data_IF_146693506865
#
_entry.id   IF_146693506865
#
_cell.length_a   1.000
_cell.length_b   1.000
_cell.length_c   1.000
_cell.angle_alpha   90.00
_cell.angle_beta   90.00
_cell.angle_gamma   90.00
#
_symmetry.space_group_name_H-M   'P 1'
#
loop_
_entity.id
_entity.type
_entity.pdbx_description
1 polymer ?
#
# COMPACT_ATOMS: atom_id res chain seq x y z
N UNK A 1 -18.18 -3.70 0.29
CA UNK A 1 -16.69 -3.67 -0.08
C UNK A 1 -15.95 -4.12 -1.07
N UNK A 2 -15.06 -3.68 -2.30
CA UNK A 2 -14.79 -3.86 -3.28
C UNK A 2 -13.38 -3.68 -3.45
N UNK A 3 -12.15 -4.02 -3.58
CA UNK A 3 -10.50 -4.04 -3.92
C UNK A 3 -10.56 -4.61 -5.47
N UNK A 4 -9.85 -3.69 -6.00
CA UNK A 4 -9.12 -3.24 -7.22
C UNK A 4 -7.70 -4.14 -7.44
N UNK A 5 -7.19 -5.17 -7.54
CA UNK A 5 -5.97 -5.08 -7.64
C UNK A 5 -5.07 -4.99 -9.10
N UNK A 6 -4.07 -4.49 -8.44
CA UNK A 6 -3.10 -3.53 -9.65
C UNK A 6 -4.06 -2.92 -11.19
N UNK A 7 -5.16 -2.12 -10.17
CA UNK A 7 -5.82 -1.45 -11.78
C UNK A 7 -5.38 -0.88 -12.50
N UNK A 8 -5.62 -0.80 -13.45
CA UNK A 8 -5.35 0.06 -14.51
C UNK A 8 -3.98 -0.15 -15.15
N UNK A 9 -2.92 0.35 -15.89
CA UNK A 9 -1.72 0.12 -16.17
C UNK A 9 -0.60 0.75 -15.09
N UNK A 10 -0.24 0.50 -14.02
CA UNK A 10 0.38 1.22 -13.21
C UNK A 10 2.14 0.86 -13.81
N UNK A 11 3.04 1.88 -14.15
CA UNK A 11 4.17 1.75 -14.56
C UNK A 11 4.66 0.68 -13.27
N UNK A 12 4.93 -0.61 -13.76
CA UNK A 12 5.98 -1.56 -12.78
C UNK A 12 7.45 -2.23 -13.51
N UNK A 13 7.73 -3.69 -13.05
CA UNK A 13 8.80 -3.93 -12.87
C UNK A 13 8.27 -5.59 -12.43
N UNK A 14 7.89 -6.12 -13.82
CA UNK A 14 7.46 -7.23 -13.81
C UNK A 14 8.65 -8.83 -14.18
N UNK A 15 8.74 -9.64 -13.33
CA UNK A 15 9.20 -10.60 -13.28
C UNK A 15 8.45 -11.96 -13.88
N UNK A 16 8.32 -12.21 -14.84
CA UNK A 16 6.95 -13.55 -15.62
C UNK A 16 8.21 -15.04 -14.96
N UNK A 17 9.13 -15.30 -14.88
CA UNK A 17 9.94 -16.41 -14.60
C UNK A 17 11.14 -16.06 -13.72
N UNK A 18 11.49 -16.89 -12.91
CA UNK A 18 12.87 -16.69 -12.00
C UNK A 18 14.27 -16.72 -12.74
N UNK A 19 13.81 -16.73 -14.04
CA UNK A 19 15.05 -17.17 -14.67
C UNK A 19 15.59 -15.82 -15.91
N UNK A 20 14.17 -14.89 -15.83
CA UNK A 20 14.89 -14.10 -16.24
C UNK A 20 15.23 -12.99 -15.94
N UNK A 21 16.80 -12.55 -15.92
CA UNK A 21 17.73 -11.38 -15.97
C UNK A 21 17.66 -9.91 -15.51
N UNK A 22 16.38 -9.46 -16.63
CA UNK A 22 15.83 -8.35 -16.46
C UNK A 22 14.66 -7.96 -16.32
N UNK A 23 13.66 -7.44 -15.38
CA UNK A 23 12.04 -7.58 -15.46
C UNK A 23 11.39 -6.81 -16.65
N UNK A 24 10.36 -7.45 -16.94
CA UNK A 24 9.88 -6.34 -17.96
C UNK A 24 8.68 -4.96 -17.70
N UNK A 25 9.04 -3.80 -18.56
CA UNK A 25 9.26 -2.76 -18.00
C UNK A 25 7.21 -2.54 -18.60
N UNK A 26 6.49 -2.69 -17.95
CA UNK A 26 5.16 -2.19 -17.93
C UNK A 26 4.56 -0.83 -17.76
N UNK A 27 4.49 -0.16 -18.71
CA UNK A 27 3.74 1.09 -18.85
C UNK A 27 5.17 2.03 -18.23
N UNK A 28 6.32 1.54 -19.34
CA UNK A 28 7.56 2.65 -18.61
C UNK A 28 8.63 2.05 -17.39
N UNK A 29 8.42 1.30 -16.74
CA UNK A 29 8.36 0.97 -14.89
C UNK A 29 8.90 1.40 -14.05
N UNK A 30 9.02 2.42 -14.39
CA UNK A 30 8.58 3.36 -13.08
C UNK A 30 8.07 4.92 -13.65
N UNK A 31 7.41 5.06 -12.63
CA UNK A 31 6.20 6.44 -12.58
C UNK A 31 6.89 7.66 -14.02
N UNK A 32 7.79 7.98 -13.72
CA UNK A 32 8.29 9.47 -14.70
C UNK A 32 8.69 8.72 -16.07
N UNK A 33 8.55 7.40 -16.48
CA UNK A 33 8.36 6.60 -17.81
C UNK A 33 7.17 6.07 -17.99
N UNK A 34 6.56 6.45 -17.30
CA UNK A 34 4.65 5.59 -17.11
C UNK A 34 3.45 6.53 -18.51
N UNK A 35 3.50 6.31 -19.49
CA UNK A 35 1.82 7.03 -19.87
C UNK A 35 0.85 6.95 -18.47
N UNK A 36 0.92 8.13 -17.91
CA UNK A 36 -1.09 8.55 -17.17
C UNK A 36 -2.06 8.43 -17.87
N UNK A 37 -2.09 8.36 -19.29
CA UNK A 37 -3.36 8.64 -19.87
C UNK A 37 -3.57 7.23 -20.14
N UNK A 38 -3.19 6.40 -20.50
CA UNK A 38 -3.15 5.08 -20.72
C UNK A 38 -3.22 4.09 -19.29
N UNK A 39 -2.62 4.41 -18.60
CA UNK A 39 -2.91 3.98 -17.10
C UNK A 39 -4.69 4.59 -17.00
N UNK A 40 -4.62 5.65 -16.92
CA UNK A 40 -6.56 5.75 -16.60
C UNK A 40 -7.21 5.79 -17.60
N UNK A 41 -7.49 5.01 -18.81
CA UNK A 41 -8.27 4.70 -19.50
C UNK A 41 -8.47 3.13 -19.39
N UNK A 42 -7.47 2.25 -18.95
CA UNK A 42 -7.62 1.04 -18.44
C UNK A 42 -8.00 1.12 -17.31
N UNK A 43 -7.64 2.28 -16.19
CA UNK A 43 -8.23 1.73 -15.13
C UNK A 43 -10.17 2.31 -14.65
N UNK A 44 -10.10 2.84 -16.05
CA UNK A 44 -11.76 3.15 -16.53
C UNK A 44 -12.26 2.10 -16.98
N UNK A 45 -11.81 1.36 -17.28
CA UNK A 45 -12.26 -0.04 -17.86
C UNK A 45 -12.30 -0.99 -16.54
N UNK A 46 -10.88 -1.47 -16.06
CA UNK A 46 -11.06 -2.21 -15.05
C UNK A 46 -12.11 -1.70 -13.66
N UNK A 47 -12.59 -0.43 -13.33
CA UNK A 47 -13.69 -0.01 -12.34
C UNK A 47 -15.05 -0.18 -13.03
N UNK A 48 -15.14 -0.01 -14.10
CA UNK A 48 -16.63 -0.45 -14.75
C UNK A 48 -16.89 -1.82 -15.04
N UNK A 49 -16.09 -2.76 -14.85
CA UNK A 49 -16.14 -3.89 -14.85
C UNK A 49 -16.46 -4.67 -13.61
N UNK A 50 -15.48 -4.01 -12.76
CA UNK A 50 -15.53 -5.18 -11.32
C UNK A 50 -16.28 -4.43 -10.44
N UNK A 51 -16.68 -2.89 -10.52
CA UNK A 51 -17.79 -2.29 -9.39
C UNK A 51 -18.48 -1.75 -10.58
N UNK A 52 -19.33 -2.46 -11.23
CA UNK A 52 -20.54 -2.68 -12.21
C UNK A 52 -22.08 -1.21 -11.57
N UNK A 53 -22.07 -1.28 -10.13
CA UNK A 53 -23.14 -0.34 -10.27
C UNK A 53 -22.45 1.39 -9.50
N UNK A 54 -22.91 1.73 -10.92
CA UNK A 54 -22.06 3.64 -10.42
C UNK A 54 -22.59 4.09 -9.37
N UNK A 55 -23.73 3.47 -8.82
CA UNK A 55 -24.61 4.28 -7.15
C UNK A 55 -23.50 3.53 -5.96
N UNK A 56 -22.69 2.54 -6.51
CA UNK A 56 -21.20 1.90 -5.44
C UNK A 56 -21.57 3.01 -4.36
N UNK A 57 -22.00 2.49 -3.31
CA UNK A 57 -22.10 3.64 -1.74
C UNK A 57 -21.14 2.52 -0.65
N UNK A 58 -20.34 2.00 -0.75
CA UNK A 58 -18.99 0.81 -0.24
C UNK A 58 -18.08 1.64 -0.04
N UNK A 59 -17.52 0.53 0.48
CA UNK A 59 -15.71 0.90 0.74
C UNK A 59 -15.01 0.14 -0.70
N UNK A 60 -13.88 1.31 -1.50
CA UNK A 60 -13.47 0.83 -2.25
C UNK A 60 -12.25 1.00 -2.30
N UNK A 61 -11.32 -0.21 -2.62
CA UNK A 61 -9.73 -0.25 -1.79
C UNK A 61 -8.94 -0.30 -2.99
N UNK A 62 -8.11 0.67 -3.63
CA UNK A 62 -7.20 0.30 -4.57
C UNK A 62 -5.68 -0.37 -4.32
N UNK A 63 -5.64 -1.63 -4.41
CA UNK A 63 -4.38 -2.64 -4.34
C UNK A 63 -3.44 -1.81 -5.10
N UNK A 64 -2.37 -0.96 -4.73
CA UNK A 64 -1.35 -1.02 -6.02
C UNK A 64 -0.14 -1.36 -4.84
N UNK A 65 0.37 -2.34 -5.34
CA UNK A 65 1.86 -2.88 -4.17
C UNK A 65 3.32 -2.70 -5.02
N UNK A 66 3.67 -2.22 -6.35
CA UNK A 66 4.22 -2.19 -7.62
C UNK A 66 5.39 -1.11 -6.97
N UNK A 67 5.19 -0.14 -6.03
CA UNK A 67 6.07 0.44 -5.93
C UNK A 67 5.48 1.45 -5.35
N UNK A 68 6.70 2.50 -3.94
CA UNK A 68 6.31 3.49 -2.95
C UNK A 68 6.14 4.50 -3.57
N UNK A 69 4.85 5.37 -3.22
CA UNK A 69 5.34 7.07 -3.87
C UNK A 69 6.82 7.97 -2.93
N UNK A 70 7.32 7.73 -2.06
CA UNK A 70 8.30 8.20 -1.30
C UNK A 70 9.78 7.00 -1.79
N UNK A 71 10.30 7.79 -2.92
CA UNK A 71 11.62 7.02 -3.53
C UNK A 71 12.53 6.34 -2.41
N UNK A 72 12.49 6.38 -1.00
CA UNK A 72 13.26 5.90 -0.11
C UNK A 72 12.93 4.74 0.54
N UNK A 73 11.62 4.79 0.27
CA UNK A 73 11.09 3.64 1.15
C UNK A 73 10.67 2.38 -0.21
N UNK A 74 11.31 2.73 -1.51
CA UNK A 74 11.48 1.51 -2.31
C UNK A 74 12.96 0.49 -2.01
N UNK A 75 12.81 -0.11 -0.89
CA UNK A 75 13.56 -0.80 -0.30
C UNK A 75 13.50 -2.39 -0.80
N UNK A 76 14.56 -3.47 -0.28
CA UNK A 76 14.39 -4.56 -0.68
C UNK A 76 13.64 -4.80 -2.15
N UNK A 77 13.01 -5.21 -2.43
CA UNK A 77 12.31 -6.40 -3.70
C UNK A 77 12.39 -5.01 -4.59
N UNK A 78 12.03 -4.01 -4.24
CA UNK A 78 11.94 -2.35 -4.98
C UNK A 78 12.30 -1.65 -5.26
N UNK A 79 13.85 -2.38 -4.37
CA UNK A 79 15.31 -1.70 -4.81
C UNK A 79 15.58 -1.45 -6.48
N UNK A 80 15.06 -2.24 -7.58
CA UNK A 80 15.17 -1.60 -8.53
C UNK A 80 14.39 -0.57 -9.15
N UNK A 81 13.26 -0.04 -9.10
CA UNK A 81 12.88 1.22 -9.19
C UNK A 81 13.59 2.48 -8.77
N UNK A 82 14.57 1.80 -8.15
CA UNK A 82 15.21 3.37 -7.74
C UNK A 82 16.32 3.08 -8.65
N UNK A 83 16.88 2.21 -9.08
CA UNK A 83 18.18 1.27 -9.94
C UNK A 83 18.06 1.94 -10.91
N UNK A 84 16.63 1.84 -11.43
CA UNK A 84 16.27 2.50 -13.29
C UNK A 84 15.86 3.73 -13.27
N UNK A 85 15.27 4.29 -12.08
CA UNK A 85 15.09 5.82 -12.15
C UNK A 85 16.61 6.40 -12.41
N UNK A 86 17.61 5.70 -11.29
CA UNK A 86 18.87 6.93 -11.25
C UNK A 86 20.01 6.25 -12.56
N UNK A 87 19.44 5.25 -13.44
CA UNK A 87 19.59 4.85 -14.76
C UNK A 87 19.30 5.73 -16.16
N UNK A 88 18.18 5.67 -15.87
CA UNK A 88 17.39 6.95 -16.77
C UNK A 88 17.51 8.69 -16.63
N UNK A 89 18.21 8.69 -15.61
CA UNK A 89 19.11 10.01 -15.29
C UNK A 89 20.53 10.04 -15.76
N UNK A 90 21.06 9.06 -15.40
CA UNK A 90 23.05 8.60 -16.30
C UNK A 90 22.73 8.94 -17.52
N UNK A 91 21.78 8.36 -18.19
CA UNK A 91 21.03 7.96 -19.75
C UNK A 91 21.59 9.21 -20.17
N UNK A 92 20.41 10.32 -19.67
CA UNK A 92 20.03 11.79 -19.92
C UNK A 92 20.85 12.44 -19.62
N UNK A 93 21.69 12.45 -18.62
CA UNK A 93 22.73 13.93 -18.47
C UNK A 93 24.22 13.12 -17.86
N UNK A 94 25.00 12.92 -18.87
CA UNK A 94 26.16 12.06 -18.72
C UNK A 94 27.02 12.86 -17.78
N UNK A 95 28.10 12.49 -16.78
CA UNK A 95 28.96 12.89 -16.43
C UNK A 95 29.00 13.87 -14.94
N UNK A 96 27.65 13.93 -14.24
CA UNK A 96 26.83 14.21 -12.91
C UNK A 96 27.38 13.20 -11.97
N UNK A 97 27.95 13.74 -10.86
CA UNK A 97 27.88 12.84 -9.50
C UNK A 97 26.84 12.42 -9.34
N UNK A 98 27.38 11.39 -8.14
CA UNK A 98 26.52 10.42 -7.80
C UNK A 98 25.03 10.62 -6.81
N UNK A 99 25.45 11.69 -6.12
CA UNK A 99 24.40 12.29 -5.13
C UNK A 99 23.58 13.17 -5.95
N UNK A 100 23.99 14.13 -7.18
CA UNK A 100 22.99 14.59 -7.85
C UNK A 100 21.87 13.72 -8.66
N UNK A 101 22.35 12.62 -9.12
CA UNK A 101 21.62 11.80 -9.73
C UNK A 101 20.55 10.53 -8.80
N UNK A 102 20.93 10.35 -7.48
CA UNK A 102 20.29 9.73 -6.62
C UNK A 102 19.20 11.09 -6.42
N UNK A 103 19.25 12.39 -6.21
CA UNK A 103 18.33 13.53 -5.99
C UNK A 103 17.46 13.81 -7.02
N UNK A 104 18.15 14.16 -8.12
CA UNK A 104 17.43 13.72 -9.45
C UNK A 104 16.72 13.04 -9.81
N UNK A 105 16.37 11.85 -9.43
CA UNK A 105 16.04 10.80 -9.72
C UNK A 105 15.38 10.44 -8.81
N UNK A 106 15.16 10.83 -7.64
CA UNK A 106 14.21 10.88 -6.55
C UNK A 106 13.31 11.66 -6.43
N UNK A 107 13.42 12.82 -6.70
CA UNK A 107 12.35 14.30 -7.14
C UNK A 107 11.89 13.66 -8.41
N UNK A 108 11.80 13.49 -9.66
CA UNK A 108 11.12 12.86 -10.68
C UNK A 108 10.38 11.83 -10.55
N UNK A 109 10.34 10.65 -9.82
CA UNK A 109 10.01 9.43 -9.24
C UNK A 109 8.66 9.93 -8.64
N UNK A 110 9.19 10.76 -7.17
CA UNK A 110 8.30 11.26 -6.52
C UNK A 110 7.37 12.38 -6.99
N UNK A 111 7.32 13.12 -8.09
CA UNK A 111 6.28 13.51 -8.58
C UNK A 111 5.60 13.06 -9.28
N UNK A 112 6.33 12.11 -9.94
CA UNK A 112 5.42 11.43 -11.68
C UNK A 112 4.30 10.28 -10.68
N UNK A 113 5.35 9.69 -9.37
CA UNK A 113 4.20 8.80 -8.44
C UNK A 113 3.10 9.64 -7.50
N UNK A 114 3.45 10.65 -7.74
CA UNK A 114 2.41 11.72 -6.87
C UNK A 114 1.28 11.95 -8.37
N UNK A 115 1.37 12.35 -9.73
CA UNK A 115 0.52 12.29 -10.42
C UNK A 115 -0.25 10.96 -10.77
N UNK A 116 0.21 9.87 -10.82
CA UNK A 116 -0.45 8.25 -10.58
C UNK A 116 -1.40 8.21 -9.77
N UNK A 117 -0.85 8.34 -8.44
CA UNK A 117 -1.62 7.68 -7.08
C UNK A 117 -2.23 9.12 -7.37
N UNK A 118 -2.45 10.27 -7.33
CA UNK A 118 -3.47 11.08 -7.32
C UNK A 118 -4.54 10.57 -8.49
N UNK A 119 -3.95 11.00 -9.65
CA UNK A 119 -5.05 11.06 -10.43
C UNK A 119 -6.01 9.78 -10.70
N UNK A 120 -5.53 9.01 -10.78
CA UNK A 120 -6.17 7.15 -9.95
C UNK A 120 -7.19 6.93 -9.62
N UNK A 121 -6.70 7.87 -8.10
CA UNK A 121 -8.00 8.15 -6.76
C UNK A 121 -8.96 9.17 -7.15
N UNK A 122 -8.43 10.31 -7.61
CA UNK A 122 -9.80 11.65 -8.55
C UNK A 122 -10.47 10.37 -9.32
N UNK A 123 -10.08 9.44 -9.81
CA UNK A 123 -11.00 9.21 -11.23
C UNK A 123 -11.82 8.28 -10.28
N UNK A 124 -11.01 7.19 -9.05
CA UNK A 124 -11.78 6.16 -9.38
C UNK A 124 -13.28 6.48 -8.06
N UNK A 125 -12.85 8.45 -7.61
CA UNK A 125 -14.32 9.26 -6.89
C UNK A 125 -15.12 9.74 -7.75
N UNK A 126 -14.79 10.38 -9.29
CA UNK A 126 -15.78 10.61 -10.11
C UNK A 126 -16.41 9.57 -10.71
N UNK A 127 -15.92 8.27 -10.93
CA UNK A 127 -16.43 6.96 -11.57
C UNK A 127 -17.59 6.15 -10.01
N UNK A 128 -17.30 6.70 -9.31
CA UNK A 128 -18.08 5.87 -8.13
C UNK A 128 -17.83 7.26 -6.81
N UNK A 129 -19.11 8.10 -6.98
CA UNK A 129 -19.03 9.26 -5.95
C UNK A 129 -19.85 9.23 -4.99
N UNK A 130 -20.38 7.87 -4.60
CA UNK A 130 -21.11 7.60 -3.02
C UNK A 130 -19.96 6.61 -2.18
N UNK A 131 -18.87 6.31 -3.19
CA UNK A 131 -18.25 4.98 -2.50
C UNK A 131 -16.86 6.13 -1.57
N UNK A 132 -16.64 5.44 -1.00
CA UNK A 132 -15.30 5.70 0.06
C UNK A 132 -14.09 4.91 -0.36
N UNK A 133 -13.15 5.94 -0.72
CA UNK A 133 -12.39 5.14 -1.71
C UNK A 133 -10.52 5.76 -1.11
N UNK A 134 -9.98 4.71 -1.03
CA UNK A 134 -8.47 4.44 -0.21
C UNK A 134 -7.36 3.98 -0.67
N UNK A 135 -5.97 3.61 -0.69
CA UNK A 135 -4.76 2.37 -0.89
C UNK A 135 -4.91 1.54 -0.09
N UNK A 136 -4.78 0.62 0.12
CA UNK A 136 -4.59 -0.86 0.81
C UNK A 136 -2.81 -0.40 0.88
N UNK A 137 -2.57 -0.53 2.37
CA UNK A 137 -1.26 -0.65 2.94
C UNK A 137 -0.90 0.71 3.70
N UNK A 138 -1.35 1.78 2.85
CA UNK A 138 -1.24 3.18 3.72
C UNK A 138 -1.67 3.55 5.02
N UNK A 139 -1.06 4.04 5.87
CA UNK A 139 0.40 4.52 5.82
C UNK A 139 1.35 3.44 6.11
N UNK A 140 2.42 3.36 5.85
CA UNK A 140 3.33 2.48 6.13
C UNK A 140 4.16 3.01 7.78
N UNK A 141 4.50 1.77 8.24
CA UNK A 141 5.42 1.78 9.26
C UNK A 141 6.67 1.18 9.49
N UNK A 142 6.18 0.08 8.98
CA UNK A 142 7.41 -0.64 8.95
C UNK A 142 7.99 -1.07 10.47
N UNK A 143 7.41 -1.00 11.18
CA UNK A 143 7.35 -1.33 12.73
C UNK A 143 7.40 -3.28 12.24
N UNK A 144 8.13 -3.72 13.06
CA UNK A 144 8.77 -4.93 13.46
C UNK A 144 8.92 -5.84 12.37
N UNK A 145 9.31 -5.69 11.47
CA UNK A 145 9.29 -5.95 9.81
C UNK A 145 10.18 -7.22 9.66
N UNK A 146 10.98 -7.86 10.87
CA UNK A 146 11.69 -9.11 10.81
C UNK A 146 12.88 -8.76 11.16
N UNK A 147 14.02 -7.86 11.17
CA UNK A 147 15.10 -7.63 11.57
C UNK A 147 14.95 -7.96 12.99
N UNK A 148 16.17 -9.17 13.16
CA UNK A 148 16.20 -9.12 14.59
C UNK A 148 16.93 -7.61 15.59
N UNK A 149 16.68 -7.02 15.13
CA UNK A 149 17.24 -5.65 16.17
C UNK A 149 15.73 -4.72 15.94
N UNK A 150 14.67 -4.69 15.39
CA UNK A 150 13.76 -3.88 14.85
C UNK A 150 12.55 -4.80 16.15
N UNK A 151 12.45 -4.57 17.66
CA UNK A 151 11.94 -4.58 18.36
C UNK A 151 10.92 -3.24 18.77
N UNK A 152 10.83 -2.33 18.11
CA UNK A 152 9.88 -1.17 18.04
C UNK A 152 8.81 -0.96 17.77
N UNK A 153 7.77 -0.77 18.88
CA UNK A 153 6.37 -0.60 18.63
C UNK A 153 6.00 0.42 17.61
N UNK A 154 6.89 1.57 18.23
CA UNK A 154 6.66 2.84 17.11
C UNK A 154 7.19 2.55 15.61
N UNK A 155 6.45 3.39 14.72
CA UNK A 155 7.01 3.76 13.07
C UNK A 155 7.87 4.93 13.70
N UNK A 156 9.13 4.87 12.59
CA UNK A 156 10.43 5.22 13.05
C UNK A 156 10.04 6.75 12.70
N UNK A 157 10.95 7.68 12.96
CA UNK A 157 10.91 9.20 12.76
C UNK A 157 10.66 9.25 11.51
N UNK A 158 11.90 8.56 10.94
CA UNK A 158 11.83 9.33 9.59
C UNK A 158 10.56 8.85 8.32
N UNK A 159 10.12 8.11 8.94
CA UNK A 159 8.38 6.81 8.31
C UNK A 159 7.63 7.97 9.02
N UNK A 160 7.53 8.52 9.72
CA UNK A 160 7.02 9.77 9.95
C UNK A 160 6.88 10.77 9.61
N UNK A 161 8.01 11.48 9.40
CA UNK A 161 8.21 12.25 8.38
C UNK A 161 7.73 12.51 7.26
N UNK A 162 8.04 10.95 6.83
CA UNK A 162 7.63 10.98 4.99
C UNK A 162 5.99 10.48 5.03
N UNK A 163 5.66 9.83 5.80
CA UNK A 163 3.96 9.93 5.93
C UNK A 163 3.61 11.30 5.86
N UNK A 164 4.39 12.16 6.34
CA UNK A 164 3.50 14.14 6.68
C UNK A 164 4.05 14.54 5.47
N UNK A 165 4.94 14.24 4.24
CA UNK A 165 5.16 14.53 3.27
C UNK A 165 4.20 13.97 2.23
N UNK A 166 3.84 13.39 2.67
CA UNK A 166 2.36 12.30 1.74
C UNK A 166 1.04 12.45 2.55
N UNK A 167 1.01 13.76 3.17
CA UNK A 167 0.24 14.35 3.54
C UNK A 167 -1.52 14.22 2.36
N UNK A 168 -0.76 14.64 1.56
CA UNK A 168 -1.63 14.74 -0.29
C UNK A 168 -2.64 13.25 -0.17
N UNK A 169 -2.11 12.30 0.32
CA UNK A 169 -2.59 10.98 -0.21
C UNK A 169 -4.17 10.99 0.74
N UNK A 170 -3.81 11.52 2.21
CA UNK A 170 -4.76 11.29 3.00
C UNK A 170 -5.92 12.06 3.04
N UNK A 171 -5.41 13.60 2.22
CA UNK A 171 -6.24 14.41 2.42
C UNK A 171 -7.34 14.01 0.85
N UNK A 172 -6.61 13.78 -0.04
CA UNK A 172 -7.31 13.13 -1.35
C UNK A 172 -8.72 11.72 -0.91
N UNK A 173 -7.86 10.60 0.07
CA UNK A 173 -8.78 9.66 0.24
C UNK A 173 -9.92 9.78 1.24
N UNK A 174 -10.77 8.85 1.03
CA UNK A 174 -12.24 9.25 1.84
C UNK A 174 -11.71 8.38 3.18
N UNK A 175 -10.71 7.25 2.97
CA UNK A 175 -10.79 6.09 4.00
C UNK A 175 -9.46 5.53 4.08
N UNK A 176 -8.33 5.11 5.77
CA UNK A 176 -7.23 4.85 5.36
C UNK A 176 -7.51 3.51 5.46
N UNK A 177 -6.54 2.52 4.99
CA UNK A 177 -6.14 1.12 5.00
C UNK A 177 -4.79 0.64 5.71
N UNK A 178 -4.10 1.04 6.71
CA UNK A 178 -3.16 0.21 7.24
C UNK A 178 -3.39 -1.79 7.48
N UNK A 179 -2.07 -2.07 6.94
CA UNK A 179 -2.39 -3.49 6.67
C UNK A 179 -1.32 -4.23 8.17
N UNK A 180 -2.27 -4.56 8.89
CA UNK A 180 -1.56 -5.49 9.92
C UNK A 180 -1.58 -7.10 10.17
N UNK A 181 -0.93 -7.68 9.29
CA UNK A 181 -0.58 -9.08 8.97
C UNK A 181 0.01 -9.30 9.96
N UNK A 182 -0.02 -10.72 10.46
CA UNK A 182 1.35 -10.91 11.72
C UNK A 182 1.70 -12.57 11.06
N UNK A 183 2.59 -12.28 11.70
CA UNK A 183 3.56 -13.21 11.29
C UNK A 183 4.14 -14.46 12.54
N UNK A 184 3.98 -15.53 12.43
CA UNK A 184 4.23 -16.49 13.52
C UNK A 184 6.37 -16.25 14.07
N UNK A 185 7.06 -15.81 12.86
CA UNK A 185 8.69 -15.40 13.74
C UNK A 185 8.86 -14.22 14.65
N UNK A 186 7.71 -13.49 15.03
CA UNK A 186 7.53 -12.98 16.02
C UNK A 186 6.86 -13.23 17.23
N UNK A 187 6.76 -12.57 18.90
CA UNK A 187 6.73 -13.11 19.78
C UNK A 187 5.08 -12.67 19.52
N UNK A 188 3.83 -13.04 20.50
CA UNK A 188 3.20 -12.68 20.73
C UNK A 188 2.62 -11.79 21.27
N UNK A 189 3.14 -10.90 22.08
CA UNK A 189 3.63 -9.60 22.38
C UNK A 189 3.90 -8.51 21.46
N UNK A 190 4.93 -9.05 20.45
CA UNK A 190 4.93 -8.26 19.42
C UNK A 190 4.26 -8.15 18.52
N UNK A 191 3.50 -9.41 18.19
CA UNK A 191 2.43 -8.98 16.95
C UNK A 191 1.37 -8.13 17.56
N UNK A 192 1.26 -7.96 18.70
CA UNK A 192 0.01 -6.97 19.13
C UNK A 192 0.95 -4.91 19.11
N UNK A 193 2.63 -4.96 19.63
CA UNK A 193 2.99 -4.32 19.18
C UNK A 193 2.99 -3.67 17.58
N UNK A 194 2.95 -4.82 16.55
CA UNK A 194 2.86 -4.54 15.40
C UNK A 194 1.47 -3.52 15.26
N UNK A 195 0.49 -4.33 15.70
CA UNK A 195 -0.88 -3.75 15.57
C UNK A 195 -0.95 -2.90 15.66
N UNK A 196 -0.28 -2.38 16.85
CA UNK A 196 -0.69 -0.91 17.91
C UNK A 196 0.32 -0.01 16.88
N UNK A 197 1.36 0.01 17.23
CA UNK A 197 2.08 1.03 16.28
C UNK A 197 1.86 1.52 14.65
N UNK A 198 1.09 0.07 13.92
CA UNK A 198 0.33 0.69 12.47
C UNK A 198 -0.78 1.25 12.49
N UNK A 199 -1.71 0.84 13.30
CA UNK A 199 -3.04 1.93 13.46
C UNK A 199 -3.04 3.05 14.29
N UNK A 200 -1.90 3.58 15.38
CA UNK A 200 -1.95 4.66 15.99
C UNK A 200 -0.74 5.45 15.00
N UNK A 201 0.10 4.89 13.91
CA UNK A 201 0.24 6.07 12.98
C UNK A 201 -0.84 6.34 11.71
N UNK A 202 -2.08 5.26 11.64
CA UNK A 202 -2.93 5.90 10.81
C UNK A 202 -4.12 6.70 10.88
N UNK A 203 -4.18 6.25 12.52
CA UNK A 203 -4.86 7.03 13.09
C UNK A 203 -4.33 8.74 13.39
N UNK A 204 -3.04 8.83 13.40
CA UNK A 204 -2.50 10.15 13.45
C UNK A 204 -2.54 10.61 11.99
N UNK A 205 -2.30 9.90 10.98
CA UNK A 205 -2.61 10.50 9.74
C UNK A 205 -4.01 10.92 9.55
N UNK A 206 -5.02 10.52 9.84
CA UNK A 206 -6.52 10.57 9.71
C UNK A 206 -6.54 11.96 10.41
N UNK A 207 -6.20 11.97 11.70
CA UNK A 207 -6.50 13.21 12.44
C UNK A 207 -5.74 14.48 11.91
N UNK A 208 -4.46 14.33 11.17
CA UNK A 208 -3.48 15.19 10.59
C UNK A 208 -4.26 15.99 9.22
N UNK A 209 -5.50 15.19 9.17
CA UNK A 209 -6.04 15.82 7.14
C UNK A 209 -6.49 17.22 7.33
N UNK A 210 -6.55 17.75 6.06
CA UNK A 210 -7.07 19.20 6.12
C UNK A 210 -7.98 19.57 5.64
N UNK A 211 -8.98 18.38 5.30
CA UNK A 211 -10.13 18.22 4.40
C UNK A 211 -11.17 17.31 5.33
N UNK A 212 -12.20 18.18 4.92
CA UNK A 212 -13.63 17.44 5.58
C UNK A 212 -14.19 16.15 4.52
N UNK A 213 -14.56 15.27 5.18
CA UNK A 213 -14.82 15.36 6.80
C UNK A 213 -13.58 14.79 7.57
N UNK A 214 -13.51 15.12 8.42
CA UNK A 214 -12.18 14.66 9.59
C UNK A 214 -12.70 14.46 10.71
N UNK A 215 -11.89 13.17 11.57
CA UNK A 215 -10.70 12.55 10.68
C UNK A 215 -11.36 11.56 10.01
N UNK A 216 -10.58 10.89 9.20
CA UNK A 216 -10.65 9.89 8.23
C UNK A 216 -10.91 8.84 8.48
N UNK A 217 -12.34 7.85 8.71
CA UNK A 217 -12.47 6.70 9.25
C UNK A 217 -10.96 5.84 8.29
N UNK A 218 -10.52 4.81 9.75
CA UNK A 218 -9.62 3.94 9.41
C UNK A 218 -9.88 2.48 9.57
N UNK A 219 -9.85 1.44 8.54
CA UNK A 219 -10.24 0.28 8.41
C UNK A 219 -9.03 -0.76 8.84
N UNK A 220 -8.75 -1.11 9.69
CA UNK A 220 -7.31 -2.37 9.68
C UNK A 220 -7.82 -3.32 8.83
N UNK A 221 -6.48 -3.61 8.23
CA UNK A 221 -6.61 -5.04 7.10
C UNK A 221 -5.85 -5.97 7.38
N UNK A 222 -6.54 -7.15 8.20
CA UNK A 222 -6.17 -8.53 9.06
C UNK A 222 -6.70 -9.58 8.15
N UNK A 223 -5.44 -10.55 8.00
CA UNK A 223 -5.82 -12.42 7.56
C UNK A 223 -6.35 -12.67 9.25
N UNK A 224 -6.77 -13.77 8.34
CA UNK A 224 -7.14 -15.25 9.10
C UNK A 224 -6.29 -16.54 9.41
N UNK A 225 -5.03 -16.03 8.74
CA UNK A 225 -3.82 -16.25 8.53
C UNK A 225 -2.74 -16.02 9.41
N UNK A 226 -1.62 -16.28 9.66
CA UNK A 226 -0.23 -16.27 9.52
C UNK A 226 0.50 -15.98 8.22
N UNK A 227 1.25 -14.82 8.08
CA UNK A 227 1.66 -14.22 6.97
C UNK A 227 2.05 -15.43 6.21
N UNK A 228 3.40 -15.51 6.96
CA UNK A 228 4.65 -17.17 6.78
C UNK A 228 3.98 -18.20 6.65
N UNK A 229 3.41 -18.67 7.56
CA UNK A 229 2.60 -20.24 7.95
C UNK A 229 1.59 -20.59 7.15
N UNK A 230 1.13 -19.21 6.92
CA UNK A 230 -0.54 -19.99 6.82
C UNK A 230 -1.48 -20.81 7.26
N UNK A 231 -1.33 -20.74 8.74
CA UNK A 231 -1.63 -21.61 9.76
C UNK A 231 -2.75 -20.36 9.95
N UNK A 232 -3.89 -20.83 10.68
CA UNK A 232 -5.36 -19.46 11.02
C UNK A 232 -4.45 -19.33 12.44
N UNK A 233 -4.65 -17.47 12.97
CA UNK A 233 -4.55 -17.15 13.80
C UNK A 233 -4.98 -17.77 15.01
N UNK A 234 -4.28 -18.20 16.18
CA UNK A 234 -4.68 -18.00 17.21
C UNK A 234 -5.56 -17.49 17.83
N UNK A 235 -6.57 -17.68 18.45
CA UNK A 235 -7.35 -17.68 19.27
C UNK A 235 -7.19 -16.09 20.06
N UNK A 236 -5.78 -16.40 21.12
CA UNK A 236 -5.00 -15.35 21.86
C UNK A 236 -4.81 -13.93 21.21
N UNK A 237 -4.25 -14.45 19.85
CA UNK A 237 -3.92 -13.22 18.55
C UNK A 237 -5.25 -12.38 18.34
N UNK A 238 -6.28 -12.98 17.98
CA UNK A 238 -7.29 -12.54 17.20
C UNK A 238 -8.03 -11.52 18.32
N UNK A 239 -8.63 -11.95 19.51
CA UNK A 239 -9.03 -11.66 20.58
C UNK A 239 -8.34 -10.27 21.24
N UNK A 240 -6.78 -10.25 21.34
CA UNK A 240 -6.14 -9.48 21.88
C UNK A 240 -5.67 -8.01 20.52
N UNK A 241 -5.82 -8.80 19.49
CA UNK A 241 -5.56 -8.35 17.81
C UNK A 241 -6.60 -6.88 17.96
N UNK A 242 -7.85 -7.69 17.76
CA UNK A 242 -8.88 -7.10 17.81
C UNK A 242 -9.09 -5.79 18.47
N UNK A 243 -8.89 -6.21 19.83
CA UNK A 243 -8.51 -4.82 21.33
C UNK A 243 -7.66 -3.98 20.87
N UNK A 244 -6.66 -4.13 20.46
CA UNK A 244 -5.54 -2.98 20.27
C UNK A 244 -5.94 -2.46 18.86
N UNK A 245 -6.33 -3.10 18.06
CA UNK A 245 -7.17 -1.78 16.42
C UNK A 245 -7.84 -1.32 17.40
N UNK A 246 -9.18 -1.52 17.81
CA UNK A 246 -9.86 -0.61 18.71
C UNK A 246 -9.05 0.27 19.96
N UNK A 247 -8.57 -0.13 20.48
CA UNK A 247 -7.77 0.81 21.59
C UNK A 247 -6.66 1.86 20.99
N UNK A 248 -6.80 1.69 19.89
CA UNK A 248 -5.79 2.87 18.93
C UNK A 248 -6.57 3.56 17.88
N UNK A 249 -7.91 3.02 18.03
CA UNK A 249 -8.83 3.89 17.24
C UNK A 249 -9.14 3.66 15.89
N UNK A 250 -9.00 2.65 15.52
CA UNK A 250 -9.19 1.75 14.77
C UNK A 250 -10.95 2.05 14.68
N UNK A 251 -11.74 2.62 13.38
CA UNK A 251 -13.29 2.24 13.16
C UNK A 251 -13.94 1.04 12.97
N UNK A 252 -13.01 0.28 12.33
CA UNK A 252 -13.34 -1.73 12.04
C UNK A 252 -12.24 -2.06 10.97
N UNK A 253 -12.30 -2.97 10.62
CA UNK A 253 -11.74 -4.37 10.41
C UNK A 253 -12.34 -4.86 8.71
N UNK A 254 -10.95 -5.12 8.26
CA UNK A 254 -11.36 -5.42 6.92
C UNK A 254 -10.19 -7.04 7.02
N UNK A 255 -10.96 -8.20 6.67
CA UNK A 255 -10.78 -9.57 6.94
C UNK A 255 -10.56 -10.03 5.72
N UNK A 256 -9.39 -9.93 5.41
CA UNK A 256 -8.69 -10.34 3.89
C UNK A 256 -8.26 -11.71 3.60
N UNK A 257 -8.74 -12.47 2.75
CA UNK A 257 -7.69 -13.71 2.51
C UNK A 257 -7.43 -13.65 1.11
N UNK A 258 -6.75 -14.81 0.80
CA UNK A 258 -6.31 -15.01 -0.27
C UNK A 258 -6.91 -15.69 -1.49
N UNK A 259 -7.22 -15.55 -2.61
CA UNK A 259 -7.96 -16.97 -3.10
C UNK A 259 -7.36 -18.39 -3.23
N UNK A 260 -6.21 -18.48 -2.50
CA UNK A 260 -5.38 -19.47 -2.96
C UNK A 260 -5.21 -20.34 -1.47
N UNK A 261 -5.68 -19.46 -0.27
CA UNK A 261 -6.15 -20.24 1.28
C UNK A 261 -7.66 -20.94 1.13
N UNK A 262 -8.30 -20.69 0.29
CA UNK A 262 -9.95 -21.31 0.37
C UNK A 262 -10.41 -21.91 -1.37
N UNK A 263 -8.91 -22.58 -2.43
CA UNK A 263 -9.23 -22.80 -3.48
C UNK A 263 -9.32 -24.37 -3.65
N UNK A 264 -9.69 -24.93 -2.66
CA UNK A 264 -10.46 -26.31 -2.21
C UNK A 264 -11.43 -26.50 -1.48
N UNK A 265 -12.58 -27.30 -2.08
CA UNK A 265 -13.63 -27.78 -1.10
C UNK A 265 -13.05 -28.11 0.38
N UNK A 266 -12.18 -28.90 0.38
CA UNK A 266 -11.27 -29.02 1.92
C UNK A 266 -11.40 -28.17 2.90
N UNK A 267 -10.29 -26.94 2.13
CA UNK A 267 -9.92 -25.58 2.83
C UNK A 267 -11.15 -24.99 2.87
N UNK A 268 -12.00 -24.95 2.40
CA UNK A 268 -13.13 -24.19 2.72
C UNK A 268 -13.90 -24.92 3.68
N UNK A 269 -14.21 -25.82 4.03
CA UNK A 269 -14.76 -26.51 4.93
C UNK A 269 -13.66 -26.24 6.57
N UNK A 270 -12.24 -26.56 6.53
CA UNK A 270 -11.86 -26.22 7.35
C UNK A 270 -11.50 -24.79 7.93
N UNK A 271 -12.00 -23.85 7.48
CA UNK A 271 -12.49 -22.38 7.55
C UNK A 271 -13.82 -22.38 8.20
#
# INVERSE_FOLDING_TARGET
IAILYEPGLFPALLHHDSTEKEPVKQNGGVPQAGNIDEHLKIFRINITELVKDVNFSGVGVIDFESWRPIFRQNFASLLPYKELSVKIKQEKYPGKEKTWYESAAAEKFELSGWDFVNRTLTLAKELRPKAKWGYYGFPYCFNLNGSPNNTKENCDSDVQKENDRIHWLFNASDIIFPSVYLRTTITPDERLMLIRGRVKEAVRMANNVTGEPKPRPVLTYIRYVYTDTKTLLEKDDWEKGLNAMKEMGSNGVILWGSSDDLNSTEKCKDF
#
